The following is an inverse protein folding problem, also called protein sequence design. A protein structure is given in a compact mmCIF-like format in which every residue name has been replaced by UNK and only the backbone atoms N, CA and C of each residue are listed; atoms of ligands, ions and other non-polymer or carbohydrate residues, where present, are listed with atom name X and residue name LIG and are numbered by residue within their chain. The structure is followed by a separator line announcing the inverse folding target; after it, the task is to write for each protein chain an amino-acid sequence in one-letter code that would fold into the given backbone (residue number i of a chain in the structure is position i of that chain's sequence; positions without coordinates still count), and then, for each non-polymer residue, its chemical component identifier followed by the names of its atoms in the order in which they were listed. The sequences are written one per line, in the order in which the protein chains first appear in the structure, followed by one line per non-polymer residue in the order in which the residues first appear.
data_IF_938479469095
#
_entry.id   IF_938479469095
#
_cell.length_a   1.000
_cell.length_b   1.000
_cell.length_c   1.000
_cell.angle_alpha   90.00
_cell.angle_beta   90.00
_cell.angle_gamma   90.00
#
_symmetry.space_group_name_H-M   'P 1'
#
loop_
_entity.id
_entity.type
_entity.pdbx_description
1 polymer ?
#
# COMPACT_ATOMS: atom_id res chain seq x y z
N UNK A 1 5.24 -27.67 -7.26
CA UNK A 1 4.51 -27.82 -6.21
C UNK A 1 3.28 -26.72 -7.50
N UNK A 2 2.75 -26.33 -7.75
CA UNK A 2 1.58 -25.22 -8.86
C UNK A 2 1.36 -24.14 -7.95
N UNK A 3 1.21 -23.49 -8.48
CA UNK A 3 0.78 -22.02 -7.69
C UNK A 3 -0.42 -22.07 -6.82
N UNK A 4 -0.71 -21.27 -5.52
CA UNK A 4 -1.97 -21.87 -5.34
C UNK A 4 -3.11 -20.78 -5.60
N UNK A 5 -4.42 -21.02 -5.81
CA UNK A 5 -5.04 -19.93 -6.62
C UNK A 5 -5.46 -19.35 -5.58
N UNK A 6 -5.88 -17.98 -6.10
CA UNK A 6 -6.48 -17.02 -5.48
C UNK A 6 -8.06 -16.72 -5.26
N UNK A 7 -8.62 -17.38 -4.30
CA UNK A 7 -10.28 -16.68 -4.52
C UNK A 7 -10.54 -15.23 -4.17
N UNK A 8 -11.09 -15.01 -5.92
CA UNK A 8 -11.59 -13.07 -5.87
C UNK A 8 -12.07 -12.80 -5.30
N UNK A 9 -11.98 -11.78 -4.09
CA UNK A 9 -13.08 -11.18 -3.09
C UNK A 9 -12.84 -9.71 -3.35
N UNK A 10 -14.10 -9.17 -2.44
CA UNK A 10 -14.19 -7.73 -2.82
C UNK A 10 -14.61 -7.15 -1.12
N UNK A 11 -13.48 -6.00 -1.14
CA UNK A 11 -13.51 -5.44 0.11
C UNK A 11 -13.92 -3.99 -0.19
N UNK A 12 -14.82 -3.54 1.57
CA UNK A 12 -15.10 -2.24 0.92
C UNK A 12 -13.64 -1.05 1.76
N UNK A 13 -13.55 -0.62 0.97
CA UNK A 13 -12.04 0.17 1.15
C UNK A 13 -12.54 1.52 2.32
N UNK A 14 -13.37 1.92 1.91
CA UNK A 14 -14.24 3.43 2.49
C UNK A 14 -13.78 3.30 4.12
N UNK A 15 -12.69 4.31 4.34
CA UNK A 15 -12.30 5.12 5.78
C UNK A 15 -12.04 3.78 6.19
N UNK A 16 -11.01 2.56 5.56
CA UNK A 16 -10.07 1.85 5.94
C UNK A 16 -8.65 2.05 5.54
N UNK A 17 -7.83 1.94 7.21
CA UNK A 17 -6.48 2.69 7.34
C UNK A 17 -5.90 2.15 5.88
N UNK A 18 -4.97 2.38 4.98
CA UNK A 18 -3.77 2.13 4.50
C UNK A 18 -2.91 2.53 4.28
N UNK A 19 -1.48 2.08 4.61
CA UNK A 19 -0.27 2.37 4.68
C UNK A 19 0.21 1.96 3.48
N UNK A 20 0.78 2.67 3.07
CA UNK A 20 1.84 2.63 1.55
C UNK A 20 3.60 2.69 1.90
N UNK A 21 3.79 2.24 1.96
CA UNK A 21 6.07 2.21 1.89
C UNK A 21 6.90 2.62 0.54
N UNK A 22 7.17 3.62 0.89
CA UNK A 22 7.63 4.00 -0.96
C UNK A 22 6.58 5.44 -1.33
N UNK A 23 7.87 5.90 -2.21
CA UNK A 23 7.10 7.38 -2.06
C UNK A 23 7.81 7.81 -3.84
N UNK A 24 7.79 6.50 -4.64
CA UNK A 24 8.00 6.76 -5.89
C UNK A 24 7.17 6.39 -7.32
N UNK A 25 6.78 5.91 -8.31
CA UNK A 25 6.16 6.02 -9.11
C UNK A 25 5.38 4.74 -8.88
N UNK A 26 5.90 3.71 -8.64
CA UNK A 26 4.96 2.69 -8.26
C UNK A 26 3.71 2.82 -6.82
N UNK A 27 4.76 3.25 -5.98
CA UNK A 27 3.71 4.05 -5.11
C UNK A 27 2.38 4.97 -5.14
N UNK A 28 2.57 5.63 -6.66
CA UNK A 28 2.05 6.89 -6.96
C UNK A 28 1.28 6.58 -7.48
N UNK A 29 1.31 5.57 -8.22
CA UNK A 29 0.31 4.65 -9.24
C UNK A 29 -0.70 3.88 -8.61
N UNK A 30 -0.34 3.09 -7.37
CA UNK A 30 -0.95 2.75 -6.87
C UNK A 30 -2.51 3.13 -5.81
N UNK A 31 -1.68 4.55 -5.01
CA UNK A 31 -1.93 5.88 -4.17
C UNK A 31 -3.33 6.27 -5.10
N UNK A 32 -3.00 6.26 -6.32
CA UNK A 32 -4.65 6.82 -7.40
C UNK A 32 -5.31 5.90 -7.66
N UNK A 33 -5.22 4.80 -7.64
CA UNK A 33 -6.23 3.68 -7.94
C UNK A 33 -7.25 3.94 -6.45
N UNK A 34 -6.08 3.55 -5.37
CA UNK A 34 -6.60 3.48 -4.15
C UNK A 34 -7.47 4.41 -3.70
N UNK A 35 -7.50 5.65 -4.15
CA UNK A 35 -7.83 7.03 -3.62
C UNK A 35 -9.62 6.98 -4.27
N UNK A 36 -9.62 6.10 -5.17
CA UNK A 36 -10.88 6.09 -5.26
C UNK A 36 -12.29 5.17 -5.18
N UNK A 37 -11.69 4.39 -3.94
CA UNK A 37 -12.52 3.84 -2.86
C UNK A 37 -12.64 4.42 -1.78
N UNK A 38 -12.34 6.08 -1.22
CA UNK A 38 -12.42 6.29 -0.02
C UNK A 38 -11.65 6.00 1.00
N UNK A 39 -10.66 5.42 1.04
CA UNK A 39 -9.59 4.84 2.21
C UNK A 39 -9.11 6.17 2.60
N UNK A 40 -8.65 6.03 4.06
CA UNK A 40 -7.87 6.51 4.88
C UNK A 40 -6.18 6.22 4.84
N UNK A 41 -5.49 6.50 3.42
CA UNK A 41 -4.22 6.60 2.66
C UNK A 41 -3.29 7.11 3.87
N UNK A 42 -2.20 6.77 4.24
CA UNK A 42 -1.00 7.04 4.84
C UNK A 42 0.42 6.53 3.69
N UNK A 43 1.52 7.36 3.36
CA UNK A 43 2.63 7.07 2.78
C UNK A 43 3.66 7.76 3.75
N UNK A 44 4.53 6.41 4.26
CA UNK A 44 5.69 6.46 4.18
C UNK A 44 7.03 6.20 3.59
N UNK A 45 7.53 7.15 3.25
CA UNK A 45 8.98 7.39 2.65
C UNK A 45 10.05 8.77 3.00
N UNK A 46 11.14 8.65 2.49
CA UNK A 46 12.56 9.41 2.98
C UNK A 46 11.86 10.92 2.02
N UNK A 47 11.26 10.41 0.78
CA UNK A 47 11.02 11.45 -0.26
C UNK A 47 9.44 10.83 -1.30
N UNK A 48 8.88 11.98 -1.97
CA UNK A 48 7.62 11.78 -2.40
C UNK A 48 8.03 12.06 -3.87
N UNK A 49 7.12 11.73 -5.08
CA UNK A 49 6.33 11.84 -6.16
C UNK A 49 6.25 13.14 -6.50
N UNK A 50 5.84 14.38 -6.36
CA UNK A 50 5.70 15.39 -6.59
C UNK A 50 3.56 15.37 -7.06
N UNK A 51 3.16 14.66 -7.50
CA UNK A 51 2.04 14.29 -7.45
C UNK A 51 1.19 13.79 -5.90
N UNK A 52 1.99 13.53 -5.16
CA UNK A 52 1.71 12.73 -3.89
C UNK A 52 1.70 13.93 -2.98
N UNK A 53 3.25 14.93 -3.22
CA UNK A 53 2.74 16.23 -2.52
C UNK A 53 1.26 17.18 -2.54
N UNK A 54 1.07 17.48 -4.10
CA UNK A 54 -0.04 17.86 -4.37
C UNK A 54 -1.16 17.06 -4.10
N UNK A 55 -1.56 15.64 -3.81
CA UNK A 55 -2.65 15.20 -3.38
C UNK A 55 -2.53 15.40 -1.44
N UNK A 56 -1.82 15.03 -1.29
CA UNK A 56 -1.35 15.26 0.29
C UNK A 56 -1.85 17.55 0.62
N UNK A 57 -1.01 17.76 0.06
CA UNK A 57 -2.02 20.01 0.08
C UNK A 57 -3.39 19.68 -0.13
N UNK A 58 -4.01 18.59 -1.17
CA UNK A 58 -5.67 19.32 -1.04
C UNK A 58 -6.33 18.07 -0.18
N UNK A 59 -5.68 17.80 1.13
CA UNK A 59 -5.99 16.77 2.17
C UNK A 59 -6.50 15.36 2.03
N UNK A 60 -6.38 14.69 0.66
CA UNK A 60 -6.57 13.44 -0.17
C UNK A 60 -5.95 12.30 0.55
N UNK A 61 -4.56 12.25 1.61
CA UNK A 61 -3.42 11.52 2.11
C UNK A 61 -3.03 12.33 2.76
N UNK A 62 -2.33 11.50 3.95
CA UNK A 62 -1.08 11.63 4.51
C UNK A 62 0.66 11.65 3.93
N UNK A 63 1.62 12.31 3.99
CA UNK A 63 2.44 12.15 4.00
C UNK A 63 3.34 11.89 5.29
N UNK A 64 4.63 10.62 5.78
CA UNK A 64 4.84 10.96 6.34
C UNK A 64 6.44 10.48 6.30
N UNK A 65 7.25 11.65 6.19
CA UNK A 65 8.95 12.02 5.68
C UNK A 65 9.66 11.54 7.13
N UNK A 66 9.60 9.44 6.90
CA UNK A 66 10.32 9.02 7.25
C UNK A 66 10.36 7.69 7.16
N UNK A 67 11.23 6.38 7.17
CA UNK A 67 11.03 5.15 6.47
C UNK A 67 9.75 4.32 7.64
N UNK A 68 9.48 3.41 6.70
CA UNK A 68 7.99 2.84 7.20
C UNK A 68 8.48 1.99 8.01
N UNK A 69 9.21 1.24 8.31
CA UNK A 69 9.66 0.77 9.42
C UNK A 69 9.75 1.34 10.70
N UNK A 70 9.43 2.79 10.35
CA UNK A 70 9.64 3.36 12.29
C UNK A 70 7.87 4.13 12.50
N UNK A 71 7.39 3.23 11.40
CA UNK A 71 5.23 3.89 11.82
C UNK A 71 5.21 2.43 12.20
N UNK A 72 3.85 3.18 13.10
CA UNK A 72 3.19 2.04 13.69
C UNK A 72 2.28 1.01 12.76
N UNK A 73 2.24 0.08 12.73
CA UNK A 73 1.09 -0.97 11.87
C UNK A 73 0.29 -1.48 12.75
N UNK A 74 -0.05 -0.81 13.17
CA UNK A 74 -1.28 -1.10 14.66
C UNK A 74 -2.72 -0.64 14.03
N UNK A 75 -3.63 -1.39 13.70
CA UNK A 75 -5.03 -1.07 12.84
C UNK A 75 -4.99 -0.36 11.64
N UNK A 76 -3.68 -0.97 10.48
CA UNK A 76 -3.89 -0.65 9.27
C UNK A 76 -4.77 -2.04 8.96
N UNK A 77 -5.29 -1.75 7.85
CA UNK A 77 -6.05 -2.73 6.78
C UNK A 77 -5.16 -3.53 6.24
N UNK A 78 -5.05 -2.42 4.98
CA UNK A 78 -3.90 -3.28 4.02
C UNK A 78 -2.25 -2.05 4.35
N UNK A 79 -1.70 -2.88 4.33
CA UNK A 79 -0.40 -2.95 4.14
C UNK A 79 0.28 -2.89 2.34
N UNK A 80 0.87 -1.97 2.16
CA UNK A 80 1.22 -1.90 0.44
C UNK A 80 2.99 -1.94 0.33
N UNK A 81 3.84 -2.61 0.26
CA UNK A 81 5.29 -2.64 0.47
C UNK A 81 5.83 -2.20 -1.13
N UNK A 82 6.24 -1.06 -1.57
CA UNK A 82 6.47 -0.34 -2.67
C UNK A 82 7.54 0.57 -2.17
N UNK A 83 8.44 0.28 -1.73
CA UNK A 83 10.40 0.38 -1.87
C UNK A 83 11.30 0.15 -3.39
N UNK A 84 12.33 0.87 -3.57
CA UNK A 84 13.08 0.33 -4.06
C UNK A 84 14.08 -0.70 -3.96
N UNK A 85 14.00 -1.55 -2.36
CA UNK A 85 14.61 -2.40 -2.06
C UNK A 85 13.67 -3.36 -1.77
N UNK A 86 13.82 -4.91 -2.27
CA UNK A 86 13.05 -5.92 -2.09
C UNK A 86 13.39 -6.74 -0.56
N UNK A 87 14.55 -6.70 0.18
CA UNK A 87 14.67 -7.28 1.37
C UNK A 87 13.63 -6.25 2.12
N UNK A 88 13.81 -5.31 2.02
CA UNK A 88 13.53 -4.42 3.28
C UNK A 88 11.47 -4.20 2.96
N UNK A 89 11.08 -4.77 1.50
CA UNK A 89 9.76 -4.32 1.16
C UNK A 89 9.29 -6.00 1.86
N UNK A 90 10.17 -6.82 2.03
CA UNK A 90 10.10 -8.57 2.76
C UNK A 90 9.77 -8.00 4.42
N UNK A 91 10.84 -7.36 5.00
CA UNK A 91 10.79 -7.39 6.29
C UNK A 91 9.23 -6.48 6.84
N UNK A 92 9.36 -5.36 6.05
CA UNK A 92 7.62 -4.44 6.48
C UNK A 92 6.43 -5.41 5.98
N UNK A 93 6.48 -6.55 5.02
CA UNK A 93 5.18 -7.16 5.18
C UNK A 93 5.68 -8.35 6.21
N UNK A 94 6.55 -8.64 6.33
CA UNK A 94 6.50 -9.14 7.95
C UNK A 94 5.72 -8.51 8.75
N UNK A 95 6.24 -7.43 9.36
CA UNK A 95 5.70 -6.55 10.34
C UNK A 95 4.28 -6.15 10.17
N UNK A 96 4.01 -5.78 8.83
CA UNK A 96 2.84 -5.18 8.53
C UNK A 96 1.61 -6.87 9.06
N UNK A 97 2.20 -8.13 8.27
CA UNK A 97 0.93 -9.05 9.04
C UNK A 97 1.11 -9.42 10.66
N UNK A 98 2.23 -9.25 11.26
CA UNK A 98 2.32 -9.70 12.84
C UNK A 98 1.22 -8.59 13.45
N UNK A 99 1.13 -7.33 12.51
CA UNK A 99 -0.34 -6.44 13.21
C UNK A 99 -1.41 -6.89 12.92
N UNK A 100 -1.46 -7.71 12.34
CA UNK A 100 -2.95 -7.98 11.79
C UNK A 100 -3.40 -7.27 10.56
N UNK A 101 -2.44 -6.65 9.75
CA UNK A 101 -2.91 -6.31 8.12
C UNK A 101 -2.34 -6.90 7.31
N UNK A 102 -3.34 -6.76 6.12
CA UNK A 102 -3.06 -7.51 4.86
C UNK A 102 -1.76 -7.46 4.04
N UNK A 103 -0.87 -7.80 3.78
CA UNK A 103 0.23 -6.69 3.42
C UNK A 103 0.43 -7.65 1.62
N UNK A 104 0.58 -6.48 0.92
CA UNK A 104 0.99 -6.63 -0.46
C UNK A 104 2.56 -6.14 -0.65
N UNK A 105 3.57 -6.82 -1.38
CA UNK A 105 4.50 -6.75 -1.70
C UNK A 105 5.11 -6.23 -3.49
N UNK A 106 5.31 -5.10 -3.41
CA UNK A 106 5.13 -4.17 -4.84
C UNK A 106 5.95 -5.15 -5.98
N UNK A 107 7.08 -6.03 -5.59
CA UNK A 107 7.87 -6.62 -6.14
C UNK A 107 8.69 -8.28 -5.91
N UNK A 108 7.60 -9.06 -5.23
CA UNK A 108 7.59 -10.37 -5.21
C UNK A 108 5.94 -10.86 -5.02
N UNK A 109 5.73 -11.26 -6.04
CA UNK A 109 4.02 -11.79 -6.22
C UNK A 109 3.68 -13.12 -5.21
N UNK A 110 4.86 -13.68 -4.77
CA UNK A 110 4.59 -15.11 -3.79
C UNK A 110 4.87 -14.74 -2.56
N UNK A 111 4.80 -12.81 -2.39
CA UNK A 111 5.17 -12.01 -1.14
C UNK A 111 3.84 -11.77 -0.68
N UNK A 112 3.06 -11.68 -0.97
CA UNK A 112 1.52 -10.71 -1.37
C UNK A 112 -0.05 -11.55 -0.46
N UNK A 113 -0.32 -11.03 0.22
CA UNK A 113 -1.67 -12.07 0.87
C UNK A 113 -2.79 -11.45 -0.09
N UNK A 114 -2.71 -9.95 -0.91
CA UNK A 114 -3.70 -9.82 -2.01
C UNK A 114 -2.94 -10.10 -3.34
N UNK A 115 -4.13 -9.21 -4.32
CA UNK A 115 -3.06 -8.80 -6.19
C UNK A 115 -3.73 -8.20 -5.94
N UNK A 116 -2.97 -6.77 -6.27
CA UNK A 116 -3.34 -5.55 -6.74
C UNK A 116 -4.28 -5.71 -8.06
N UNK A 117 -5.40 -5.66 -8.24
CA UNK A 117 -6.04 -5.79 -9.69
C UNK A 117 -5.94 -4.57 -10.50
N UNK A 118 -5.63 -5.19 -12.08
CA UNK A 118 -6.44 -3.80 -12.90
C UNK A 118 -7.85 -3.27 -12.31
N UNK A 119 -7.96 -2.55 -12.28
CA UNK A 119 -9.40 -1.58 -11.40
C UNK A 119 -9.87 -1.33 -13.42
N UNK A 120 -11.25 -1.39 -13.88
CA UNK A 120 -12.03 -1.01 -14.86
C UNK A 120 -12.99 -0.50 -14.71
N UNK A 121 -13.94 0.67 -14.69
CA UNK A 121 -15.19 1.09 -14.22
C UNK A 121 -16.02 0.79 -15.50
N UNK A 122 -16.87 -0.19 -15.28
CA UNK A 122 -17.95 0.60 -16.67
C UNK A 122 -19.36 1.55 -15.99
N UNK A 123 -19.01 2.84 -16.76
CA UNK A 123 -20.26 3.81 -16.50
C UNK A 123 -21.34 3.26 -16.43
#
# INVERSE_FOLDING_TARGET
MGETPYFPLFFRLKGRKILVAGGGTIACRRVRVLLEFQPEITVAAPEFHREMEELAAQGRLTLLRTEAGKVRFQGIFLFLACTDDPEENHRLCEQARAAGALANNCSLKEDCDFYFPSVVRKG
#
